data_IF_746623838389
#
_entry.id   IF_746623838389
#
_cell.length_a   1.000
_cell.length_b   1.000
_cell.length_c   1.000
_cell.angle_alpha   90.00
_cell.angle_beta   90.00
_cell.angle_gamma   90.00
#
_symmetry.space_group_name_H-M   'P 1'
#
loop_
_entity.id
_entity.type
_entity.pdbx_description
1 polymer ?
#
# COMPACT_ATOMS: atom_id res chain seq x y z
N UNK A 1 6.55 -21.12 -2.03
CA UNK A 1 6.61 -20.44 -3.20
C UNK A 1 8.12 -20.29 -3.61
N UNK A 2 8.52 -20.45 -5.03
CA UNK A 2 9.51 -20.26 -5.07
C UNK A 2 9.49 -19.13 -5.83
N UNK A 3 8.70 -17.77 -6.06
CA UNK A 3 8.88 -16.34 -6.09
C UNK A 3 7.64 -15.75 -5.86
N UNK A 4 7.33 -14.26 -5.97
CA UNK A 4 6.37 -13.62 -5.76
C UNK A 4 5.22 -13.51 -6.87
N UNK A 5 3.97 -13.34 -6.69
CA UNK A 5 3.21 -13.52 -7.43
C UNK A 5 2.97 -12.02 -7.70
N UNK A 6 3.49 -11.28 -8.54
CA UNK A 6 3.39 -9.82 -8.81
C UNK A 6 2.89 -9.64 -10.16
N UNK A 7 2.42 -9.23 -10.79
CA UNK A 7 2.57 -8.26 -11.88
C UNK A 7 2.75 -6.64 -11.88
N UNK A 8 3.36 -6.07 -12.86
CA UNK A 8 3.57 -5.34 -13.32
C UNK A 8 3.00 -4.06 -14.47
N UNK A 9 2.52 -3.33 -14.54
CA UNK A 9 2.07 -2.32 -15.46
C UNK A 9 2.94 -0.89 -15.52
N UNK A 10 3.95 -0.53 -16.40
CA UNK A 10 4.61 0.39 -16.00
C UNK A 10 4.08 1.44 -16.51
N UNK A 11 2.67 1.60 -17.65
CA UNK A 11 2.03 2.49 -17.79
C UNK A 11 0.67 3.37 -17.35
N UNK A 12 0.61 2.51 -16.60
CA UNK A 12 -1.32 2.38 -15.86
C UNK A 12 -1.68 3.81 -15.98
N UNK A 13 -0.89 4.69 -15.06
CA UNK A 13 -1.75 6.09 -15.55
C UNK A 13 -0.43 7.12 -16.66
N UNK A 14 -0.78 7.73 -17.30
CA UNK A 14 -0.51 8.68 -18.12
C UNK A 14 0.74 9.03 -17.02
N UNK A 15 1.58 9.76 -17.62
CA UNK A 15 2.86 10.44 -17.13
C UNK A 15 2.74 12.10 -16.35
N UNK A 16 1.19 12.19 -17.67
CA UNK A 16 0.70 13.94 -17.11
C UNK A 16 -0.01 13.70 -15.99
N UNK A 17 -0.86 12.47 -15.81
CA UNK A 17 -2.14 12.21 -14.64
C UNK A 17 -1.32 11.99 -13.68
N UNK A 18 -0.29 11.28 -13.30
CA UNK A 18 0.39 11.14 -12.52
C UNK A 18 1.39 11.75 -11.79
N UNK A 19 1.25 12.84 -12.67
CA UNK A 19 2.22 14.20 -12.31
C UNK A 19 1.58 14.97 -11.91
N UNK A 20 -0.10 15.11 -12.17
CA UNK A 20 -0.51 15.95 -11.71
C UNK A 20 -1.00 15.52 -10.36
N UNK A 21 -1.05 13.85 -10.40
CA UNK A 21 -1.91 13.37 -8.87
C UNK A 21 -0.81 13.48 -7.97
N UNK A 22 0.27 13.47 -8.11
CA UNK A 22 1.60 13.39 -6.90
C UNK A 22 1.40 15.05 -6.75
N UNK A 23 1.73 16.01 -7.27
CA UNK A 23 1.51 17.32 -6.87
C UNK A 23 0.37 17.55 -5.89
N UNK A 24 -1.09 17.18 -6.32
CA UNK A 24 -1.74 17.30 -5.69
C UNK A 24 -2.06 16.70 -3.80
N UNK A 25 -1.58 15.16 -4.29
CA UNK A 25 -2.11 14.57 -3.39
C UNK A 25 -0.39 14.94 -2.15
N UNK A 26 0.72 15.58 -2.59
CA UNK A 26 2.05 15.92 -1.65
C UNK A 26 1.19 17.41 -1.23
N UNK A 27 0.69 17.93 -1.54
CA UNK A 27 0.25 19.47 -1.62
C UNK A 27 -1.43 19.82 -0.73
N UNK A 28 -1.83 18.81 -0.45
CA UNK A 28 -3.61 18.70 -0.66
C UNK A 28 -3.75 17.74 0.79
N UNK A 29 -3.16 16.81 1.20
CA UNK A 29 -3.13 15.95 1.66
C UNK A 29 -2.22 16.49 3.36
N UNK A 30 -3.48 15.70 4.33
CA UNK A 30 -2.84 16.32 5.83
C UNK A 30 -2.20 15.25 5.98
N UNK A 31 -0.84 15.02 6.27
CA UNK A 31 0.40 14.53 6.64
C UNK A 31 0.46 13.82 7.84
N UNK A 32 0.41 12.59 8.51
CA UNK A 32 0.84 11.91 9.34
C UNK A 32 2.59 11.78 9.56
N UNK A 33 2.56 12.00 10.77
CA UNK A 33 4.52 12.29 10.68
C UNK A 33 4.85 11.64 12.24
N UNK A 34 3.40 10.68 12.43
CA UNK A 34 3.83 9.61 13.83
C UNK A 34 5.22 8.45 13.11
N UNK A 35 5.76 8.11 12.23
CA UNK A 35 6.79 7.68 11.70
C UNK A 35 7.34 8.19 10.87
N UNK A 36 8.76 8.09 11.51
CA UNK A 36 10.11 9.46 11.10
C UNK A 36 10.58 8.77 9.80
N UNK A 37 10.20 7.60 9.64
CA UNK A 37 10.84 7.22 8.13
C UNK A 37 10.32 7.37 6.53
N UNK A 38 8.89 7.81 6.80
CA UNK A 38 8.34 8.95 5.70
C UNK A 38 6.71 9.55 6.82
N UNK A 39 6.45 9.99 5.17
CA UNK A 39 5.18 10.77 5.62
C UNK A 39 3.53 9.55 5.44
N UNK A 40 2.42 9.19 6.02
CA UNK A 40 1.71 8.39 5.89
C UNK A 40 -0.15 9.27 5.99
N UNK A 41 -0.81 8.72 5.60
CA UNK A 41 -2.55 9.04 5.27
C UNK A 41 -3.15 7.63 4.96
N UNK A 42 -4.38 7.58 5.30
CA UNK A 42 -4.73 6.21 5.63
C UNK A 42 -6.20 7.01 5.13
N UNK A 43 -7.13 6.37 4.32
CA UNK A 43 -8.19 6.59 3.64
C UNK A 43 -9.27 4.98 2.93
N UNK A 44 -10.58 5.77 3.63
CA UNK A 44 -11.81 4.59 3.59
C UNK A 44 -11.91 3.70 4.74
N UNK A 45 -11.68 2.58 4.78
CA UNK A 45 -12.03 1.51 5.91
C UNK A 45 -10.43 1.83 6.26
N UNK A 46 -9.76 2.13 7.54
CA UNK A 46 -8.94 1.46 8.14
C UNK A 46 -7.86 0.46 7.84
N UNK A 47 -6.75 0.60 7.64
CA UNK A 47 -5.78 -0.40 7.64
C UNK A 47 -4.63 0.02 8.66
N UNK A 48 -4.95 -1.09 9.77
CA UNK A 48 -3.53 -0.44 10.83
C UNK A 48 -2.03 -1.31 10.79
N UNK A 49 -1.24 -0.62 10.76
CA UNK A 49 0.03 -0.64 10.27
C UNK A 49 1.31 -0.55 11.22
N UNK A 50 1.93 -0.69 11.70
CA UNK A 50 2.80 -0.47 12.59
C UNK A 50 2.80 -0.11 13.53
N UNK A 51 1.76 -0.82 14.27
CA UNK A 51 0.97 -0.12 15.55
C UNK A 51 0.47 1.16 15.55
N UNK A 52 0.11 1.91 14.25
CA UNK A 52 -1.05 2.89 14.36
C UNK A 52 -2.25 2.28 13.78
N UNK A 53 -3.17 3.19 14.49
CA UNK A 53 -4.28 2.86 13.99
C UNK A 53 -4.79 4.45 13.72
N UNK A 54 -5.47 3.95 12.40
CA UNK A 54 -6.21 5.15 11.37
C UNK A 54 -7.87 5.38 11.89
N UNK A 55 -8.28 6.37 11.72
CA UNK A 55 -9.70 6.51 11.80
C UNK A 55 -10.23 6.22 10.62
N UNK A 56 -11.48 5.66 10.64
CA UNK A 56 -12.39 5.21 9.26
C UNK A 56 -12.61 6.98 8.65
N UNK A 57 -12.06 6.95 7.53
CA UNK A 57 -12.47 8.46 6.89
C UNK A 57 -12.99 7.85 5.39
N UNK A 58 -13.54 9.29 4.95
CA UNK A 58 -14.16 9.05 3.07
C UNK A 58 -12.98 8.71 2.30
N UNK A 59 -12.92 7.95 1.36
CA UNK A 59 -12.13 7.60 -0.09
C UNK A 59 -11.32 9.62 -0.53
N UNK A 60 -10.78 9.57 -0.35
CA UNK A 60 -10.41 11.07 -0.51
C UNK A 60 -10.31 11.38 -2.07
N UNK A 61 -11.28 12.86 -2.73
CA UNK A 61 -11.69 13.00 -3.88
C UNK A 61 -10.92 12.80 -5.09
N UNK A 62 -9.35 13.14 -4.57
CA UNK A 62 -7.98 12.94 -5.88
C UNK A 62 -8.49 11.16 -5.92
N UNK A 63 -8.14 10.13 -4.83
CA UNK A 63 -8.09 9.19 -5.06
C UNK A 63 -9.80 8.35 -6.01
N UNK A 64 -10.99 8.39 -6.15
CA UNK A 64 -12.00 8.27 -6.21
C UNK A 64 -11.67 7.39 -7.53
N UNK A 65 -11.03 8.48 -8.85
CA UNK A 65 -10.89 7.83 -9.93
C UNK A 65 -10.05 7.33 -9.90
N UNK A 66 -8.64 7.18 -9.42
CA UNK A 66 -8.30 5.88 -9.72
C UNK A 66 -9.22 4.68 -9.06
N UNK A 67 -9.72 4.08 -7.99
CA UNK A 67 -10.29 3.74 -7.50
C UNK A 67 -11.44 3.33 -8.68
N UNK A 68 -12.13 4.24 -9.13
CA UNK A 68 -12.84 3.01 -10.41
C UNK A 68 -12.23 3.18 -11.76
N UNK A 69 -10.94 3.27 -12.13
CA UNK A 69 -10.11 2.75 -12.98
C UNK A 69 -9.73 1.16 -12.37
N UNK A 70 -9.12 1.26 -11.43
CA UNK A 70 -8.57 0.12 -10.72
C UNK A 70 -9.71 -0.73 -10.54
N UNK A 71 -11.12 -0.86 -10.70
CA UNK A 71 -12.34 -1.31 -10.75
C UNK A 71 -12.74 -1.86 -11.53
N UNK A 72 -12.61 -1.44 -13.15
CA UNK A 72 -12.48 -1.51 -14.33
C UNK A 72 -11.43 -2.28 -14.84
N UNK A 73 -10.38 -2.25 -14.19
CA UNK A 73 -9.17 -2.95 -14.72
C UNK A 73 -9.13 -4.46 -13.94
N UNK A 74 -9.31 -4.43 -12.55
CA UNK A 74 -9.38 -5.98 -11.67
C UNK A 74 -10.08 -6.60 -11.11
N UNK A 75 -11.37 -5.76 -11.74
CA UNK A 75 -13.00 -6.26 -11.20
C UNK A 75 -13.65 -5.94 -9.83
N UNK A 76 -12.52 -5.27 -8.78
CA UNK A 76 -13.32 -5.04 -8.16
C UNK A 76 -12.96 -3.30 -7.63
N UNK A 77 -13.66 -2.59 -6.53
CA UNK A 77 -12.91 -1.58 -6.25
C UNK A 77 -12.66 -1.22 -4.94
N UNK A 78 -11.42 -0.62 -4.68
CA UNK A 78 -10.56 -0.82 -3.67
C UNK A 78 -11.93 -0.12 -2.61
N UNK A 79 -11.45 -0.37 -1.17
CA UNK A 79 -12.27 0.26 -0.25
C UNK A 79 -11.05 1.34 0.88
N UNK A 80 -10.07 0.83 0.81
CA UNK A 80 -8.89 1.37 1.50
C UNK A 80 -8.05 2.14 0.83
N UNK A 81 -7.17 2.86 1.23
CA UNK A 81 -5.89 3.42 0.56
C UNK A 81 -4.60 4.30 1.75
N UNK A 82 -3.98 3.28 2.09
CA UNK A 82 -2.91 3.74 2.57
C UNK A 82 -1.52 4.83 1.92
N UNK A 83 -0.99 5.88 1.86
CA UNK A 83 -0.72 6.66 1.16
C UNK A 83 0.39 6.94 1.80
N UNK A 84 1.55 6.40 1.58
CA UNK A 84 3.21 6.85 1.92
C UNK A 84 3.61 7.44 1.15
N UNK A 85 4.49 8.13 1.40
CA UNK A 85 4.95 10.11 1.11
C UNK A 85 6.99 9.60 1.62
N UNK A 86 7.61 8.93 0.41
CA UNK A 86 8.88 9.19 0.79
C UNK A 86 9.37 10.43 0.26
N UNK A 87 9.70 11.45 1.25
CA UNK A 87 10.43 12.59 0.88
C UNK A 87 11.51 12.72 -0.21
N UNK A 88 12.76 11.73 0.20
CA UNK A 88 13.51 11.97 -0.80
C UNK A 88 14.08 10.14 -0.90
N UNK A 89 15.48 10.03 -0.84
CA UNK A 89 16.18 8.72 -0.87
C UNK A 89 16.70 7.99 0.86
N UNK A 90 16.42 9.21 1.60
CA UNK A 90 16.69 8.36 3.08
C UNK A 90 15.44 7.51 3.59
N UNK A 91 14.33 8.16 3.31
CA UNK A 91 12.84 8.14 3.52
C UNK A 91 12.95 6.18 3.31
N UNK A 92 12.25 5.61 3.77
CA UNK A 92 12.08 4.15 3.74
C UNK A 92 11.32 3.30 4.25
N UNK A 93 10.80 2.37 3.62
CA UNK A 93 10.13 0.77 4.84
C UNK A 93 10.39 -0.71 5.05
N UNK A 94 10.34 -0.60 6.26
CA UNK A 94 11.29 -1.90 6.41
C UNK A 94 11.02 -3.03 5.75
N UNK A 95 11.04 -4.05 5.62
CA UNK A 95 10.77 -5.55 5.37
C UNK A 95 9.92 -6.21 6.13
N UNK A 96 8.48 -6.14 5.78
CA UNK A 96 7.65 -6.14 6.25
C UNK A 96 6.35 -6.95 5.75
N UNK A 97 5.44 -7.96 5.82
CA UNK A 97 3.99 -8.38 4.90
C UNK A 97 3.07 -7.55 5.47
N UNK A 98 2.16 -7.48 4.32
CA UNK A 98 0.88 -6.82 4.25
C UNK A 98 0.09 -7.70 5.69
N UNK A 99 -1.23 -7.28 6.18
CA UNK A 99 -1.95 -7.78 6.96
C UNK A 99 -2.86 -8.29 5.81
N UNK A 100 -3.54 -9.28 5.22
CA UNK A 100 -4.49 -9.79 4.74
C UNK A 100 -5.88 -10.88 5.23
N UNK A 101 -5.53 -10.99 6.28
CA UNK A 101 -6.54 -11.72 7.36
C UNK A 101 -8.04 -10.64 7.09
N UNK A 102 -7.81 -9.50 7.37
CA UNK A 102 -9.09 -8.53 6.87
C UNK A 102 -9.57 -8.11 5.54
N UNK A 103 -9.11 -8.85 4.28
CA UNK A 103 -8.95 -8.31 3.07
C UNK A 103 -9.94 -9.31 2.51
N UNK A 104 -10.91 -8.76 1.78
CA UNK A 104 -12.10 -9.80 0.90
C UNK A 104 -11.11 -10.67 -0.13
N UNK A 105 -11.85 -11.86 -0.36
CA UNK A 105 -10.81 -13.19 -0.82
C UNK A 105 -10.83 -12.95 -2.36
N UNK A 106 -10.08 -13.48 -2.56
CA UNK A 106 -9.45 -13.27 -4.49
C UNK A 106 -9.15 -11.61 -4.55
N UNK A 107 -9.46 -10.82 -3.69
CA UNK A 107 -8.89 -9.85 -3.98
C UNK A 107 -7.23 -9.38 -4.13
N UNK A 108 -6.68 -8.72 -4.62
CA UNK A 108 -5.10 -8.11 -4.57
C UNK A 108 -4.93 -7.09 -3.62
N UNK A 109 -3.51 -6.62 -3.37
CA UNK A 109 -2.78 -5.59 -2.95
C UNK A 109 -2.37 -5.36 -3.96
N UNK A 110 -2.35 -3.37 -4.33
CA UNK A 110 -2.59 -2.88 -5.05
C UNK A 110 -1.48 -1.75 -4.60
N UNK A 111 -0.36 -1.49 -5.58
CA UNK A 111 0.79 -0.33 -5.53
C UNK A 111 0.63 0.73 -6.54
N UNK A 112 0.29 1.57 -6.62
CA UNK A 112 0.19 2.93 -7.32
C UNK A 112 1.87 3.45 -7.53
N UNK A 113 2.62 3.94 -7.80
CA UNK A 113 3.84 4.58 -7.72
C UNK A 113 3.66 6.06 -8.70
N UNK A 114 3.99 7.13 -7.97
CA UNK A 114 3.84 8.70 -7.82
C UNK A 114 5.31 9.02 -8.25
N UNK A 115 6.02 9.94 -8.69
CA UNK A 115 7.00 10.87 -8.79
C UNK A 115 8.55 9.69 -8.56
N UNK A 116 9.60 9.66 -7.61
CA UNK A 116 11.10 9.38 -8.46
C UNK A 116 10.34 7.87 -7.72
N UNK A 117 11.39 7.01 -9.33
CA UNK A 117 11.18 5.70 -9.05
C UNK A 117 12.27 4.96 -7.97
N UNK A 118 11.54 4.03 -7.09
CA UNK A 118 11.89 3.11 -6.33
C UNK A 118 12.12 1.67 -6.78
N UNK A 119 12.76 0.80 -5.89
CA UNK A 119 12.69 -0.43 -5.75
C UNK A 119 12.04 -1.25 -4.92
N UNK A 120 11.28 -1.89 -5.23
CA UNK A 120 10.16 -2.87 -4.21
C UNK A 120 11.16 -4.32 -3.74
N UNK A 121 11.98 -4.27 -3.21
CA UNK A 121 12.61 -5.70 -2.68
C UNK A 121 11.83 -6.43 -1.97
N UNK A 122 11.54 -7.88 -2.21
CA UNK A 122 11.08 -8.90 -1.83
C UNK A 122 11.97 -9.61 -0.94
N UNK A 123 11.85 -10.15 0.09
CA UNK A 123 12.96 -11.52 0.70
C UNK A 123 12.01 -12.86 0.99
N UNK A 124 12.24 -13.83 1.32
CA UNK A 124 11.33 -15.06 1.02
C UNK A 124 11.89 -15.15 2.81
N UNK A 125 10.41 -15.56 3.07
CA UNK A 125 10.26 -15.85 4.62
C UNK A 125 11.61 -17.25 5.08
N UNK A 126 11.35 -18.06 4.05
CA UNK A 126 11.88 -19.49 3.98
C UNK A 126 13.58 -19.64 3.95
N UNK A 127 14.17 -18.25 2.97
CA UNK A 127 15.03 -18.28 2.82
C UNK A 127 15.84 -16.37 2.60
N UNK A 128 16.29 -16.02 3.72
CA UNK A 128 16.69 -14.59 3.66
C UNK A 128 17.67 -14.15 2.53
N UNK A 129 18.55 -14.70 1.83
CA UNK A 129 19.57 -15.06 0.79
C UNK A 129 18.50 -14.59 -0.49
N UNK A 130 17.53 -15.49 -0.39
CA UNK A 130 16.69 -15.13 -1.62
C UNK A 130 16.06 -14.04 -2.04
N UNK A 131 16.48 -12.80 -2.76
CA UNK A 131 16.05 -11.71 -2.42
C UNK A 131 15.66 -11.53 -4.44
N UNK A 132 14.38 -10.39 -4.59
CA UNK A 132 14.00 -10.12 -5.84
C UNK A 132 13.58 -9.20 -5.78
N UNK A 133 13.99 -8.23 -6.90
CA UNK A 133 14.14 -6.44 -6.89
C UNK A 133 12.86 -6.34 -8.29
N UNK A 134 11.99 -5.11 -7.75
CA UNK A 134 10.69 -4.39 -8.87
C UNK A 134 11.20 -3.25 -8.97
N UNK A 135 11.72 -2.86 -9.97
CA UNK A 135 11.10 -1.30 -10.41
C UNK A 135 9.64 -0.66 -10.12
N UNK A 136 9.64 0.41 -9.83
CA UNK A 136 8.15 0.65 -9.58
C UNK A 136 8.59 2.39 -10.37
N UNK A 137 8.78 3.05 -11.61
CA UNK A 137 8.22 3.83 -12.29
C UNK A 137 7.06 4.33 -12.21
N UNK A 138 7.45 5.32 -12.38
CA UNK A 138 6.08 6.71 -12.09
C UNK A 138 5.10 6.22 -13.11
N UNK A 139 3.97 6.44 -12.46
CA UNK A 139 3.00 6.11 -13.01
C UNK A 139 2.80 4.40 -13.22
N UNK A 140 3.59 3.69 -12.50
CA UNK A 140 3.16 2.09 -12.37
C UNK A 140 2.25 1.76 -11.69
N UNK A 141 1.37 0.97 -11.66
CA UNK A 141 0.54 -0.47 -11.03
C UNK A 141 1.46 -1.82 -11.14
N UNK A 142 2.06 -2.18 -9.35
CA UNK A 142 2.03 -2.94 -8.97
C UNK A 142 1.22 -3.82 -8.67
N UNK A 143 0.53 -5.12 -9.13
CA UNK A 143 -0.28 -5.82 -7.99
C UNK A 143 -0.03 -7.27 -7.18
N UNK A 144 -0.11 -7.42 -6.43
CA UNK A 144 0.53 -9.05 -5.78
C UNK A 144 -0.20 -9.66 -4.73
N UNK A 145 -0.13 -10.83 -4.91
CA UNK A 145 -1.69 -11.51 -4.38
C UNK A 145 -1.22 -11.56 -2.98
N UNK A 146 -2.41 -11.71 -2.30
CA UNK A 146 -2.85 -11.94 -0.76
C UNK A 146 -1.43 -13.64 -0.69
N UNK A 147 -1.34 -14.60 -1.50
CA UNK A 147 -0.63 -15.64 -0.97
C UNK A 147 0.99 -14.95 -0.75
N UNK A 148 1.37 -13.79 -1.39
CA UNK A 148 2.56 -13.59 -1.50
C UNK A 148 2.80 -13.04 0.17
N UNK A 149 1.98 -12.34 0.71
CA UNK A 149 2.24 -12.51 2.07
C UNK A 149 2.74 -13.18 2.86
N UNK A 150 2.41 -14.17 2.57
CA UNK A 150 2.34 -15.58 3.34
C UNK A 150 3.82 -16.18 3.80
N UNK A 151 4.49 -16.03 1.93
CA UNK A 151 6.11 -16.47 1.87
C UNK A 151 7.16 -15.33 1.75
N UNK A 152 6.28 -14.26 1.66
CA UNK A 152 7.40 -13.02 0.71
C UNK A 152 6.98 -12.16 2.23
N UNK A 153 8.07 -11.15 2.45
CA UNK A 153 7.79 -9.85 3.15
C UNK A 153 8.76 -9.03 1.99
N UNK A 154 8.60 -7.79 1.77
CA UNK A 154 8.73 -7.03 0.87
C UNK A 154 9.34 -5.25 1.77
N UNK A 155 9.99 -4.76 0.65
CA UNK A 155 10.41 -3.24 1.78
C UNK A 155 10.93 -2.26 0.28
N UNK A 156 10.53 -1.03 0.96
CA UNK A 156 11.26 0.31 0.00
C UNK A 156 12.40 0.48 1.22
N UNK A 157 13.83 0.24 0.46
CA UNK A 157 15.24 0.73 0.68
C UNK A 157 15.13 1.95 0.77
N UNK A 158 16.66 2.43 1.33
CA UNK A 158 17.12 3.90 1.08
C UNK A 158 17.61 3.95 -0.57
N UNK A 159 17.90 4.90 -0.82
CA UNK A 159 18.01 4.40 -2.34
C UNK A 159 19.06 6.23 -2.57
N UNK A 160 19.76 6.43 -3.45
CA UNK A 160 20.40 7.73 -4.14
C UNK A 160 19.50 8.34 -4.82
N UNK A 161 18.85 9.19 -4.60
CA UNK A 161 18.07 9.95 -4.50
C UNK A 161 17.05 10.92 -4.21
N UNK A 162 17.13 12.22 -4.59
CA UNK A 162 16.68 13.44 -4.42
C UNK A 162 15.59 13.49 -4.24
N UNK A 163 14.69 13.24 -5.16
CA UNK A 163 13.06 13.80 -5.30
C UNK A 163 12.41 12.75 -4.55
N UNK A 164 11.10 13.07 -4.40
CA UNK A 164 10.07 12.40 -3.57
C UNK A 164 9.08 11.20 -4.16
N UNK A 165 8.76 10.47 -3.70
CA UNK A 165 7.94 9.26 -4.22
C UNK A 165 6.56 9.23 -3.11
N UNK A 166 5.69 8.98 -4.02
CA UNK A 166 3.95 8.76 -3.08
C UNK A 166 3.70 7.31 -3.33
N UNK A 167 3.37 6.52 -2.50
CA UNK A 167 2.89 5.02 -2.99
C UNK A 167 1.31 5.19 -2.72
N UNK A 168 0.69 5.00 -3.27
CA UNK A 168 -0.98 4.47 -2.54
C UNK A 168 -0.86 2.97 -2.85
N UNK A 169 -1.12 2.94 -1.77
CA UNK A 169 -1.66 1.21 -1.71
C UNK A 169 -3.09 1.04 -0.95
N UNK A 170 -3.79 0.39 -1.94
CA UNK A 170 -5.32 0.29 -2.03
C UNK A 170 -5.22 -1.25 -1.82
N UNK A 171 -6.20 -1.35 -1.19
CA UNK A 171 -7.09 -2.65 -1.10
C UNK A 171 -8.79 -2.84 -1.05
N UNK A 172 -8.78 -3.93 -0.78
CA UNK A 172 -10.35 -4.32 -0.63
C UNK A 172 -10.39 -5.24 0.78
N UNK A 173 -11.05 -3.76 1.75
CA UNK A 173 -10.97 -4.89 3.42
C UNK A 173 -12.63 -5.39 3.43
N UNK A 174 -12.66 -6.59 3.74
CA UNK A 174 -13.92 -7.20 4.39
C UNK A 174 -14.54 -5.81 5.57
N UNK A 175 -15.86 -5.49 4.97
CA UNK A 175 -16.19 -4.86 6.03
C UNK A 175 -17.44 -5.12 7.20
N UNK A 176 -17.39 -6.61 7.16
CA UNK A 176 -17.84 -7.33 8.03
C UNK A 176 -16.33 -7.52 9.00
N UNK A 177 -15.28 -6.90 9.40
CA UNK A 177 -13.92 -8.09 9.45
C UNK A 177 -14.19 -7.48 11.14
N UNK A 178 -13.95 -7.75 11.33
CA UNK A 178 -13.47 -7.31 13.01
C UNK A 178 -12.63 -7.59 13.86
N UNK A 179 -11.36 -7.03 14.37
CA UNK A 179 -10.30 -7.50 14.96
C UNK A 179 -10.73 -8.25 16.28
N UNK A 180 -9.64 -9.22 16.51
CA UNK A 180 -10.02 -9.73 17.86
C UNK A 180 -9.74 -8.80 19.21
N UNK A 181 -9.60 -7.97 18.73
CA UNK A 181 -9.03 -6.83 20.11
C UNK A 181 -10.43 -6.01 20.52
N UNK A 182 -11.15 -6.08 19.18
CA UNK A 182 -12.34 -5.44 19.46
C UNK A 182 -13.24 -6.10 19.87
N UNK A 183 -12.91 -7.52 20.05
CA UNK A 183 -14.14 -8.46 20.73
C UNK A 183 -14.14 -8.27 22.73
N UNK A 184 -14.72 -7.58 22.80
CA UNK A 184 -15.25 -7.41 24.40
C UNK A 184 -15.70 -8.72 24.81
N UNK A 185 -14.82 -9.82 25.37
CA UNK A 185 -15.41 -11.05 26.00
C UNK A 185 -16.58 -10.41 26.99
N UNK A 186 -18.01 -10.40 26.66
CA UNK A 186 -18.61 -10.15 27.39
C UNK A 186 -18.49 -11.27 28.98
N UNK A 187 -18.81 -11.04 30.24
CA UNK A 187 -18.63 -11.71 31.08
C UNK A 187 -20.00 -12.66 31.11
N UNK A 188 -19.65 -13.93 30.63
CA UNK A 188 -20.51 -14.86 31.40
C UNK A 188 -21.04 -14.55 32.32
N UNK A 189 -22.27 -14.55 32.65
CA UNK A 189 -23.19 -14.12 33.79
C UNK A 189 -23.35 -15.45 34.17
N UNK A 190 -22.88 -15.88 35.32
CA UNK A 190 -23.52 -17.24 36.09
C UNK A 190 -25.15 -17.00 36.65
#
# INVERSE_FOLDING_TARGET
>A
MTEPEVTICSDYLSSIAATELYFQLRDRIEWDLRISARKTACFGLPYNYSGLTYERQPMHSLLQPVCKQLEATLGFEPNSCLVNYYQDGRDKMGFHSDEIDNLEAGTQIIIISLGTERKLSFRSKADYEQRLNYLLPHGSLLYMSQKTQEFWSHAIKRANVMDGRISLTFRRIDPSYRPLSTLTLEPQRQ
#
